data_IF_484480614251
#
_entry.id   IF_484480614251
#
_cell.length_a   1.000
_cell.length_b   1.000
_cell.length_c   1.000
_cell.angle_alpha   90.00
_cell.angle_beta   90.00
_cell.angle_gamma   90.00
#
_symmetry.space_group_name_H-M   'P 1'
#
loop_
_entity.id
_entity.type
_entity.pdbx_description
1 polymer ?
#
# COMPACT_ATOMS: atom_id res chain seq x y z
N UNK A 1 -15.36 4.13 -23.02
CA UNK A 1 -15.12 5.44 -21.85
C UNK A 1 -13.89 5.94 -22.32
N UNK A 2 -14.50 7.26 -22.52
CA UNK A 2 -13.55 8.08 -22.91
C UNK A 2 -12.58 9.10 -21.39
N UNK A 3 -11.44 8.44 -21.89
CA UNK A 3 -10.21 8.87 -20.78
C UNK A 3 -10.13 10.00 -20.42
N UNK A 4 -10.64 11.30 -21.35
CA UNK A 4 -10.70 12.70 -21.93
C UNK A 4 -12.05 13.07 -20.45
N UNK A 5 -13.27 12.49 -20.39
CA UNK A 5 -14.58 12.69 -19.74
C UNK A 5 -14.09 12.26 -18.26
N UNK A 6 -13.10 10.89 -18.36
CA UNK A 6 -13.08 10.54 -16.58
C UNK A 6 -12.40 10.76 -15.74
N UNK A 7 -10.86 11.88 -16.61
CA UNK A 7 -10.04 12.47 -16.17
C UNK A 7 -10.94 13.60 -15.39
N UNK A 8 -11.59 14.24 -16.07
CA UNK A 8 -12.34 15.70 -15.99
C UNK A 8 -13.55 15.07 -14.44
N UNK A 9 -14.42 14.34 -14.58
CA UNK A 9 -14.75 13.54 -13.26
C UNK A 9 -14.03 13.61 -12.01
N UNK A 10 -12.71 12.83 -12.33
CA UNK A 10 -11.68 12.68 -11.35
C UNK A 10 -11.41 13.84 -10.26
N UNK A 11 -10.75 14.73 -11.43
CA UNK A 11 -10.18 16.38 -10.92
C UNK A 11 -11.49 17.11 -10.27
N UNK A 12 -13.05 17.00 -10.54
CA UNK A 12 -13.76 17.27 -10.06
C UNK A 12 -13.90 16.89 -8.22
N UNK A 13 -14.11 15.45 -8.50
CA UNK A 13 -14.38 14.86 -7.00
C UNK A 13 -13.00 15.11 -6.39
N UNK A 14 -12.17 15.48 -6.75
CA UNK A 14 -10.24 15.62 -6.12
C UNK A 14 -10.56 17.19 -4.86
N UNK A 15 -11.71 18.44 -5.79
CA UNK A 15 -12.17 19.22 -5.41
C UNK A 15 -12.82 19.22 -4.01
N UNK A 16 -13.44 17.92 -3.77
CA UNK A 16 -14.61 17.54 -2.65
C UNK A 16 -13.70 17.46 -1.62
N UNK A 17 -12.89 16.32 -1.90
CA UNK A 17 -11.90 15.98 -0.98
C UNK A 17 -11.28 16.75 0.46
N UNK A 18 -11.98 16.57 1.55
CA UNK A 18 -11.58 17.43 2.88
C UNK A 18 -10.46 16.88 3.43
N UNK A 19 -10.15 15.64 3.28
CA UNK A 19 -9.58 14.39 4.70
C UNK A 19 -8.63 14.77 3.59
N UNK A 20 -7.25 15.37 4.02
CA UNK A 20 -5.71 15.18 4.57
C UNK A 20 -5.25 13.86 3.89
N UNK A 21 -5.27 12.66 4.62
CA UNK A 21 -4.96 11.22 4.79
C UNK A 21 -5.44 10.77 3.42
N UNK A 22 -6.87 11.29 2.82
CA UNK A 22 -7.25 10.96 1.32
C UNK A 22 -6.47 11.54 0.22
N UNK A 23 -6.01 12.27 0.31
CA UNK A 23 -5.67 13.27 -0.68
C UNK A 23 -3.71 12.60 -0.83
N UNK A 24 -3.41 12.39 0.42
CA UNK A 24 -1.93 11.54 0.05
C UNK A 24 -2.01 10.31 -0.48
N UNK A 25 -2.60 9.86 -0.45
CA UNK A 25 -3.15 8.16 -0.73
C UNK A 25 -3.19 8.66 -2.11
N UNK A 26 -3.98 9.13 -2.76
CA UNK A 26 -4.18 9.51 -3.82
C UNK A 26 -3.05 10.21 -4.84
N UNK A 27 -2.10 10.80 -4.22
CA UNK A 27 -0.91 11.14 -4.33
C UNK A 27 0.21 10.11 -4.70
N UNK A 28 -0.16 9.17 -3.81
CA UNK A 28 1.03 8.20 -3.86
C UNK A 28 0.92 7.35 -4.95
N UNK A 29 -1.00 6.95 -5.38
CA UNK A 29 -1.22 6.33 -6.55
C UNK A 29 -0.61 6.96 -7.60
N UNK A 30 -0.82 8.37 -7.90
CA UNK A 30 -0.81 8.90 -9.13
C UNK A 30 0.97 9.19 -9.05
N UNK A 31 1.96 9.21 -8.04
CA UNK A 31 2.74 9.50 -7.74
C UNK A 31 3.80 8.10 -7.77
N UNK A 32 3.23 6.67 -8.13
CA UNK A 32 3.53 5.62 -8.13
C UNK A 32 3.67 5.09 -9.48
N UNK A 33 3.18 5.69 -10.75
CA UNK A 33 3.22 5.44 -12.01
C UNK A 33 4.20 6.38 -12.14
N UNK A 34 5.37 7.05 -11.33
CA UNK A 34 6.24 7.42 -11.81
C UNK A 34 8.06 7.31 -10.90
N UNK A 35 7.39 6.58 -9.78
CA UNK A 35 8.22 5.99 -9.24
C UNK A 35 8.13 4.30 -8.48
N UNK A 36 8.74 4.13 -8.73
CA UNK A 36 8.40 2.22 -8.03
C UNK A 36 8.53 2.29 -6.30
N UNK A 37 7.36 2.12 -5.81
CA UNK A 37 6.81 1.71 -4.74
C UNK A 37 7.79 1.34 -3.85
N UNK A 38 8.48 0.17 -4.03
CA UNK A 38 9.64 -0.56 -3.92
C UNK A 38 11.29 0.19 -3.66
N UNK A 39 11.10 1.27 -4.48
CA UNK A 39 12.54 2.00 -4.09
C UNK A 39 12.37 3.01 -3.22
N UNK A 40 11.45 3.02 -2.36
CA UNK A 40 11.21 4.38 -1.63
C UNK A 40 10.78 3.73 0.00
N UNK A 41 11.16 2.32 -0.49
CA UNK A 41 11.32 1.67 1.25
C UNK A 41 12.23 1.74 1.62
N UNK A 42 12.91 1.36 2.59
CA UNK A 42 13.41 1.21 4.06
C UNK A 42 14.35 0.33 3.51
N UNK A 43 16.00 0.19 3.90
CA UNK A 43 16.44 -1.31 3.25
C UNK A 43 15.63 -2.47 4.11
N UNK A 44 15.51 -2.02 5.54
CA UNK A 44 14.83 -3.14 6.43
C UNK A 44 13.68 -3.54 6.34
N UNK A 45 12.88 -2.53 5.54
CA UNK A 45 11.68 -3.06 5.27
C UNK A 45 11.15 -3.63 3.80
N UNK A 46 12.42 -3.63 2.78
CA UNK A 46 12.47 -4.06 1.92
C UNK A 46 12.73 -5.84 1.94
N UNK A 47 13.94 -6.51 3.15
CA UNK A 47 13.99 -6.96 3.58
C UNK A 47 13.71 -8.19 4.38
N UNK A 48 12.56 -7.28 4.76
CA UNK A 48 11.69 -7.43 5.68
C UNK A 48 10.33 -8.51 4.82
N UNK A 49 10.25 -7.96 3.64
CA UNK A 49 9.16 -8.32 2.94
C UNK A 49 9.57 -9.65 2.18
N UNK A 50 11.03 -9.36 1.53
CA UNK A 50 11.76 -10.73 0.77
C UNK A 50 11.60 -11.61 1.82
N UNK A 51 11.93 -11.42 3.11
CA UNK A 51 12.05 -12.75 3.77
C UNK A 51 10.74 -13.19 4.28
N UNK A 52 9.50 -12.32 4.34
CA UNK A 52 8.24 -12.59 4.34
C UNK A 52 7.57 -13.43 3.09
N UNK A 53 8.25 -13.27 1.80
CA UNK A 53 7.92 -14.05 0.70
C UNK A 53 8.72 -14.93 0.44
N UNK A 54 9.97 -15.19 0.76
CA UNK A 54 10.25 -16.48 1.10
C UNK A 54 9.85 -18.13 1.57
N UNK A 55 9.68 -17.06 3.31
CA UNK A 55 8.65 -17.90 3.89
C UNK A 55 7.68 -17.93 3.60
N UNK A 56 6.86 -17.28 2.93
CA UNK A 56 5.33 -17.59 2.27
C UNK A 56 5.34 -19.00 1.28
N UNK A 57 6.39 -19.03 0.35
CA UNK A 57 6.86 -19.83 -0.78
C UNK A 57 7.00 -21.45 0.17
N UNK A 58 7.68 -20.83 1.23
CA UNK A 58 8.00 -22.30 2.06
C UNK A 58 7.01 -23.10 2.79
N UNK A 59 5.90 -22.15 2.79
CA UNK A 59 4.46 -22.78 3.58
C UNK A 59 5.00 -22.34 5.19
N UNK A 60 6.08 -21.48 5.22
CA UNK A 60 6.09 -21.26 6.82
C UNK A 60 5.33 -20.16 7.30
N UNK A 61 3.71 -20.15 7.66
CA UNK A 61 3.01 -19.35 8.61
C UNK A 61 2.95 -19.74 9.40
N UNK A 62 2.22 -18.56 10.35
CA UNK A 62 2.27 -18.90 11.60
C UNK A 62 0.17 -18.20 11.55
N UNK A 63 -0.75 -19.31 11.93
CA UNK A 63 -1.92 -18.80 12.92
C UNK A 63 -1.80 -17.67 13.11
N UNK A 64 -3.00 -16.45 12.98
CA UNK A 64 -3.16 -15.35 13.83
C UNK A 64 -3.11 -15.44 14.96
N UNK A 65 -4.23 -16.45 15.60
CA UNK A 65 -4.22 -16.78 17.26
C UNK A 65 -3.17 -17.23 17.84
N UNK A 66 -2.29 -18.39 17.08
CA UNK A 66 -0.71 -18.53 17.93
C UNK A 66 -0.20 -17.60 17.68
N UNK A 67 0.07 -16.50 16.91
CA UNK A 67 0.85 -15.12 17.48
C UNK A 67 0.59 -14.69 18.18
N UNK A 68 -0.39 -14.29 18.43
CA UNK A 68 -1.75 -13.03 19.35
C UNK A 68 -1.91 -13.71 21.01
N UNK A 69 -1.75 -15.34 21.08
CA UNK A 69 -1.37 -15.85 22.19
C UNK A 69 -0.58 -15.30 23.40
N UNK A 70 0.76 -14.76 22.83
CA UNK A 70 1.75 -14.22 23.03
C UNK A 70 1.64 -13.00 23.85
N UNK A 71 0.64 -12.27 23.44
CA UNK A 71 0.57 -10.96 23.65
C UNK A 71 -0.89 -10.64 24.74
N UNK A 72 -1.60 -11.83 24.46
CA UNK A 72 -3.00 -11.51 25.24
C UNK A 72 -2.49 -11.84 26.92
N UNK A 73 -2.17 -10.51 27.77
CA UNK A 73 -1.88 -10.94 29.11
C UNK A 73 -3.15 -10.74 30.24
#
# INVERSE_FOLDING_TARGET
MDIREEKLSLVKRLLDVDKEITLERIKDILDEEQNDFWSRLDKSVQESIERALDQAEKGQFRKHDEVMSKYIR
#
